data_IF_007220871597
#
_entry.id   IF_007220871597
#
_cell.length_a   1.000
_cell.length_b   1.000
_cell.length_c   1.000
_cell.angle_alpha   90.00
_cell.angle_beta   90.00
_cell.angle_gamma   90.00
#
_symmetry.space_group_name_H-M   'P 1'
#
loop_
_entity.id
_entity.type
_entity.pdbx_description
1 polymer ?
#
# COMPACT_ATOMS: atom_id res chain seq x y z
N UNK A 1 44.10 2.95 -48.86
CA UNK A 1 43.43 1.79 -48.14
C UNK A 1 43.74 2.66 -46.80
N UNK A 2 42.64 2.91 -45.89
CA UNK A 2 42.33 3.09 -44.46
C UNK A 2 40.71 3.86 -44.27
N UNK A 3 40.22 3.46 -43.35
CA UNK A 3 38.77 4.29 -43.02
C UNK A 3 39.20 4.34 -41.95
N UNK A 4 38.62 5.63 -41.19
CA UNK A 4 38.30 5.84 -39.71
C UNK A 4 37.25 5.71 -39.44
N UNK A 5 36.79 4.51 -38.34
CA UNK A 5 35.72 5.36 -37.47
C UNK A 5 35.75 4.20 -36.09
N UNK A 6 36.14 4.46 -35.07
CA UNK A 6 35.46 4.35 -33.93
C UNK A 6 36.28 5.34 -32.42
N UNK A 7 35.31 6.11 -32.35
CA UNK A 7 35.51 7.55 -31.17
C UNK A 7 34.16 8.11 -30.95
N UNK A 8 32.96 7.10 -30.72
CA UNK A 8 31.78 8.05 -30.11
C UNK A 8 30.59 7.30 -29.22
N UNK A 9 31.46 6.12 -28.88
CA UNK A 9 30.24 5.16 -28.09
C UNK A 9 30.76 4.92 -26.62
N UNK A 10 32.09 6.22 -26.34
CA UNK A 10 32.34 5.42 -24.88
C UNK A 10 32.42 6.84 -23.38
N UNK A 11 31.75 7.76 -24.71
CA UNK A 11 31.36 9.34 -23.76
C UNK A 11 29.89 9.24 -23.27
N UNK A 12 28.87 8.65 -23.46
CA UNK A 12 27.78 8.53 -23.34
C UNK A 12 27.04 7.74 -22.17
N UNK A 13 27.91 6.45 -22.02
CA UNK A 13 27.90 5.45 -20.58
C UNK A 13 28.80 5.95 -19.40
N UNK A 14 29.37 6.92 -19.45
CA UNK A 14 29.71 7.38 -17.86
C UNK A 14 29.28 8.26 -16.90
N UNK A 15 28.37 9.07 -18.42
CA UNK A 15 26.86 10.33 -17.93
C UNK A 15 25.68 9.34 -16.84
N UNK A 16 25.15 8.18 -17.41
CA UNK A 16 24.46 7.57 -17.05
C UNK A 16 24.88 6.66 -15.63
N UNK A 17 25.38 6.16 -15.59
CA UNK A 17 26.13 5.58 -14.32
C UNK A 17 26.88 6.57 -13.40
N UNK A 18 26.87 7.59 -13.92
CA UNK A 18 26.99 8.95 -12.66
C UNK A 18 25.76 9.63 -12.25
N UNK A 19 24.90 9.69 -12.86
CA UNK A 19 23.42 9.67 -12.25
C UNK A 19 22.83 8.78 -11.51
N UNK A 20 23.24 7.50 -11.95
CA UNK A 20 22.51 6.38 -10.91
C UNK A 20 23.19 6.31 -9.77
N UNK A 21 24.35 6.93 -9.48
CA UNK A 21 25.29 6.78 -8.14
C UNK A 21 24.56 7.50 -7.33
N UNK A 22 24.87 8.99 -7.84
CA UNK A 22 24.11 10.27 -6.97
C UNK A 22 22.77 9.92 -6.74
N UNK A 23 21.93 9.44 -7.47
CA UNK A 23 20.37 9.27 -6.93
C UNK A 23 20.57 8.37 -5.65
N UNK A 24 21.15 6.79 -5.74
CA UNK A 24 21.25 6.07 -4.71
C UNK A 24 21.97 6.47 -3.46
N UNK A 25 22.65 7.63 -3.79
CA UNK A 25 23.50 8.23 -2.54
C UNK A 25 22.68 9.81 -2.00
N UNK A 26 21.93 10.22 -2.72
CA UNK A 26 20.96 11.00 -1.67
C UNK A 26 19.66 10.22 -1.47
N UNK A 27 18.69 9.23 -1.58
CA UNK A 27 18.33 8.39 -1.13
C UNK A 27 19.06 7.23 0.37
N UNK A 28 20.24 7.68 0.45
CA UNK A 28 20.18 7.52 2.02
C UNK A 28 20.91 8.55 2.69
N UNK A 29 20.63 9.61 2.17
CA UNK A 29 20.94 10.91 3.37
C UNK A 29 19.60 11.78 2.99
N UNK A 30 18.54 11.51 2.22
CA UNK A 30 17.10 12.00 2.30
C UNK A 30 16.92 11.93 3.67
N UNK A 31 16.96 13.24 4.87
CA UNK A 31 16.50 13.57 6.23
C UNK A 31 14.67 13.57 5.63
N UNK A 32 13.85 12.71 6.39
CA UNK A 32 12.80 12.61 6.29
C UNK A 32 12.13 13.99 6.40
N UNK A 33 11.36 14.84 5.34
CA UNK A 33 10.47 15.86 5.15
C UNK A 33 9.81 16.04 6.72
N UNK A 34 10.34 17.21 7.45
CA UNK A 34 9.52 17.25 8.80
C UNK A 34 8.00 16.82 8.22
N UNK A 35 7.28 16.16 9.52
CA UNK A 35 6.19 15.86 9.46
C UNK A 35 5.64 17.39 8.79
N UNK A 36 4.60 17.71 7.94
CA UNK A 36 3.33 18.27 7.96
C UNK A 36 2.61 17.66 8.86
N UNK A 37 2.59 18.54 9.87
CA UNK A 37 1.01 18.14 11.15
C UNK A 37 0.28 17.39 10.50
N UNK A 38 -0.66 16.55 10.12
CA UNK A 38 -1.57 15.94 9.92
C UNK A 38 -2.90 17.28 10.29
N UNK A 39 -4.27 17.47 9.60
CA UNK A 39 -5.27 17.99 10.20
C UNK A 39 -5.39 16.81 10.81
N UNK A 40 -5.96 17.07 12.22
CA UNK A 40 -6.16 15.97 13.54
C UNK A 40 -7.74 15.44 12.27
N UNK A 41 -7.92 14.55 12.35
CA UNK A 41 -9.19 13.61 12.23
C UNK A 41 -10.63 14.51 13.28
N UNK A 42 -11.50 15.09 11.97
CA UNK A 42 -12.76 15.32 13.09
C UNK A 42 -12.73 14.07 14.32
N UNK A 43 -13.49 14.50 15.47
CA UNK A 43 -13.71 13.92 16.27
C UNK A 43 -14.56 12.76 16.18
N UNK A 44 -14.81 11.46 16.51
CA UNK A 44 -15.90 10.79 16.52
C UNK A 44 -17.00 10.88 16.68
N UNK A 45 -17.79 11.02 15.82
CA UNK A 45 -19.31 11.18 16.54
C UNK A 45 -19.57 10.65 17.90
N UNK A 46 -19.88 11.18 18.82
CA UNK A 46 -20.41 10.56 20.35
C UNK A 46 -18.61 9.78 21.16
N UNK A 47 -17.68 10.67 20.47
CA UNK A 47 -16.28 10.57 21.54
C UNK A 47 -15.76 9.07 21.08
N UNK A 48 -16.59 8.45 21.08
CA UNK A 48 -15.67 6.86 22.01
C UNK A 48 -15.89 5.96 19.92
N UNK A 49 -14.37 4.79 20.23
CA UNK A 49 -14.39 4.16 18.87
C UNK A 49 -15.70 2.88 19.60
N UNK A 50 -16.63 2.71 18.22
CA UNK A 50 -17.54 1.28 18.92
C UNK A 50 -17.21 0.05 18.16
N UNK A 51 -15.94 -0.03 17.50
CA UNK A 51 -15.66 -1.36 16.91
C UNK A 51 -14.95 -2.74 17.54
N UNK A 52 -15.13 -3.70 17.58
CA UNK A 52 -14.37 -4.82 18.23
C UNK A 52 -12.82 -4.85 17.60
N UNK A 53 -12.35 -4.16 18.53
CA UNK A 53 -10.70 -4.91 18.54
C UNK A 53 -9.86 -6.16 18.29
N UNK A 54 -11.12 -7.00 19.17
CA UNK A 54 -10.82 -8.36 18.84
C UNK A 54 -10.33 -8.69 17.64
N UNK A 55 -9.00 -9.29 17.25
CA UNK A 55 -8.99 -10.39 16.14
C UNK A 55 -10.02 -11.62 16.23
N UNK A 56 -10.33 -11.25 14.82
CA UNK A 56 -11.34 -12.56 14.11
C UNK A 56 -10.71 -12.91 12.68
N UNK A 57 -10.35 -14.19 12.78
CA UNK A 57 -9.87 -15.18 11.58
C UNK A 57 -10.83 -15.44 10.82
N UNK A 58 -11.02 -15.52 9.70
CA UNK A 58 -11.75 -15.93 9.05
C UNK A 58 -10.91 -17.11 8.67
N UNK A 59 -12.00 -18.16 8.67
CA UNK A 59 -11.57 -19.78 7.76
C UNK A 59 -9.92 -20.20 8.55
N UNK A 60 -9.53 -20.86 7.78
CA UNK A 60 -7.89 -21.00 7.73
C UNK A 60 -6.82 -20.14 8.04
N UNK A 61 -7.50 -18.68 8.18
CA UNK A 61 -6.46 -17.37 8.18
C UNK A 61 -5.21 -17.87 9.39
N UNK A 62 -5.17 -18.34 10.37
CA UNK A 62 -4.43 -18.15 11.03
C UNK A 62 -3.29 -19.40 10.79
N UNK A 63 -3.53 -20.39 10.36
CA UNK A 63 -2.86 -21.47 9.69
C UNK A 63 -1.94 -20.78 8.38
N UNK A 64 -2.68 -20.15 7.60
CA UNK A 64 -2.23 -20.00 6.37
C UNK A 64 -0.90 -18.79 7.15
N UNK A 65 -1.44 -17.64 8.10
CA UNK A 65 -0.70 -16.83 8.27
C UNK A 65 0.95 -16.99 8.94
N UNK A 66 0.87 -18.07 9.87
CA UNK A 66 2.06 -18.91 10.97
C UNK A 66 2.69 -19.57 9.44
N UNK A 67 1.97 -20.10 8.22
CA UNK A 67 2.89 -21.06 7.43
C UNK A 67 3.73 -19.64 6.16
N UNK A 68 2.72 -18.28 6.44
CA UNK A 68 3.46 -17.85 5.12
C UNK A 68 4.83 -16.86 6.05
N UNK A 69 4.68 -16.55 7.02
CA UNK A 69 5.26 -15.98 8.16
C UNK A 69 6.46 -16.75 7.96
N UNK A 70 6.27 -18.61 8.48
CA UNK A 70 7.84 -19.13 8.58
C UNK A 70 8.25 -19.32 7.26
N UNK A 71 7.66 -19.31 6.38
CA UNK A 71 8.44 -19.75 5.04
C UNK A 71 9.29 -18.38 4.12
N UNK A 72 8.80 -17.66 4.78
CA UNK A 72 9.46 -16.13 4.25
C UNK A 72 10.63 -15.35 5.59
N UNK A 73 10.56 -16.13 6.75
CA UNK A 73 11.12 -15.54 7.88
C UNK A 73 12.75 -15.04 7.41
N UNK A 74 13.54 -15.47 6.44
CA UNK A 74 14.74 -14.93 6.58
C UNK A 74 14.91 -14.50 5.39
N UNK A 75 14.10 -13.95 4.42
CA UNK A 75 13.57 -13.63 3.02
C UNK A 75 13.69 -12.25 2.93
N UNK A 76 15.03 -11.43 2.41
CA UNK A 76 14.59 -9.98 1.99
C UNK A 76 13.41 -9.37 1.83
N UNK A 77 12.93 -8.44 2.43
CA UNK A 77 11.68 -7.62 2.06
C UNK A 77 11.26 -7.80 1.14
N UNK A 78 11.87 -7.42 -0.33
CA UNK A 78 11.49 -7.51 -0.98
C UNK A 78 10.99 -8.95 -2.06
N UNK A 79 11.95 -10.02 -1.40
CA UNK A 79 11.62 -10.91 -2.28
C UNK A 79 10.39 -11.68 -1.30
N UNK A 80 10.34 -11.41 -0.20
CA UNK A 80 9.49 -11.98 0.83
C UNK A 80 8.17 -11.99 0.30
N UNK A 81 7.60 -10.48 -0.05
CA UNK A 81 6.34 -9.98 -0.27
C UNK A 81 6.21 -10.72 -1.53
N UNK A 82 7.25 -10.83 -2.13
CA UNK A 82 6.29 -11.17 -4.19
C UNK A 82 6.16 -13.12 -3.54
N UNK A 83 7.16 -13.92 -2.80
CA UNK A 83 7.02 -15.28 -2.38
C UNK A 83 5.50 -15.42 -1.83
N UNK A 84 5.17 -14.59 -0.57
CA UNK A 84 3.54 -14.23 -0.59
C UNK A 84 2.87 -13.85 -1.52
N UNK A 85 2.94 -12.91 -2.37
CA UNK A 85 2.15 -12.92 -3.35
C UNK A 85 1.77 -13.83 -4.32
N UNK A 86 3.18 -14.64 -4.86
CA UNK A 86 2.78 -15.73 -5.47
C UNK A 86 2.31 -16.85 -4.76
N UNK A 87 2.11 -17.26 -3.43
CA UNK A 87 1.67 -18.09 -2.11
C UNK A 87 -0.22 -18.22 -2.57
N UNK A 88 -0.35 -16.51 -2.64
CA UNK A 88 -2.15 -16.83 -2.87
C UNK A 88 -2.25 -16.44 -4.25
N UNK A 89 -1.30 -16.55 -5.46
CA UNK A 89 -2.11 -17.02 -6.62
C UNK A 89 -3.47 -18.23 -6.28
N UNK A 90 -4.11 -17.86 -7.31
CA UNK A 90 -5.74 -18.28 -7.89
C UNK A 90 -6.71 -17.93 -6.53
N UNK A 91 -6.18 -17.70 -5.25
CA UNK A 91 -7.31 -17.29 -3.97
C UNK A 91 -8.41 -16.38 -4.82
N UNK A 92 -9.48 -16.44 -4.10
CA UNK A 92 -10.68 -16.00 -4.96
C UNK A 92 -10.79 -14.22 -4.40
N UNK A 93 -11.25 -13.82 -5.20
CA UNK A 93 -11.86 -12.58 -4.89
C UNK A 93 -12.94 -12.51 -3.91
N UNK A 94 -12.64 -11.58 -2.72
CA UNK A 94 -14.27 -10.84 -2.22
C UNK A 94 -14.27 -9.53 -1.85
N UNK A 95 -15.02 -8.57 -2.56
CA UNK A 95 -14.98 -7.54 -2.20
C UNK A 95 -15.83 -7.44 -1.00
N UNK A 96 -16.06 -6.15 -0.18
CA UNK A 96 -16.89 -5.92 1.21
C UNK A 96 -16.76 -6.91 1.96
N UNK A 97 -15.21 -7.78 2.56
CA UNK A 97 -15.61 -8.64 3.64
C UNK A 97 -15.34 -7.88 4.62
N UNK A 98 -14.77 -6.88 4.56
CA UNK A 98 -14.74 -5.86 5.79
C UNK A 98 -16.11 -5.48 6.28
N UNK A 99 -17.00 -5.64 5.77
CA UNK A 99 -18.31 -4.72 5.91
C UNK A 99 -19.41 -5.62 6.17
N UNK A 100 -18.88 -7.44 6.35
CA UNK A 100 -20.41 -7.77 6.88
C UNK A 100 -21.05 -7.80 7.81
N UNK A 101 -20.21 -7.24 8.81
CA UNK A 101 -21.21 -7.08 10.41
C UNK A 101 -21.83 -5.91 11.20
N UNK A 102 -22.50 -5.71 12.33
CA UNK A 102 -23.20 -5.19 12.38
C UNK A 102 -22.24 -3.47 12.83
N UNK A 103 -21.12 -3.96 13.43
CA UNK A 103 -20.07 -2.83 14.11
C UNK A 103 -18.71 -3.48 13.07
N UNK A 104 -17.73 -2.25 12.98
CA UNK A 104 -16.79 -2.67 12.47
C UNK A 104 -15.75 -3.76 13.71
N UNK A 105 -14.99 -4.58 12.91
CA UNK A 105 -13.74 -5.42 13.85
C UNK A 105 -12.47 -5.47 13.42
N UNK A 106 -11.11 -5.76 13.88
CA UNK A 106 -10.68 -6.11 13.21
C UNK A 106 -10.21 -7.63 12.57
N UNK A 107 -11.20 -7.77 11.56
CA UNK A 107 -11.44 -8.91 10.80
C UNK A 107 -9.81 -9.34 9.93
N UNK A 108 -9.29 -10.10 9.92
CA UNK A 108 -8.20 -11.01 9.27
C UNK A 108 -9.30 -12.30 8.52
N UNK A 109 -8.20 -12.03 6.70
CA UNK A 109 -8.81 -13.14 6.27
C UNK A 109 -7.51 -13.36 5.00
N UNK A 110 -7.18 -14.46 5.13
CA UNK A 110 -6.15 -14.67 4.14
C UNK A 110 -6.99 -15.55 2.95
N UNK A 111 -8.12 -16.16 2.90
CA UNK A 111 -8.56 -16.76 2.38
C UNK A 111 -9.44 -16.17 1.27
N UNK A 112 -9.74 -15.24 1.04
CA UNK A 112 -10.26 -14.39 0.11
C UNK A 112 -9.76 -12.98 0.23
N UNK A 113 -9.79 -12.24 -0.81
CA UNK A 113 -8.96 -11.20 -0.93
C UNK A 113 -9.71 -10.51 -1.78
N UNK A 114 -9.71 -8.99 -1.51
CA UNK A 114 -9.69 -7.57 -2.58
C UNK A 114 -8.36 -7.05 -2.94
N UNK A 115 -8.08 -5.93 -3.72
CA UNK A 115 -6.95 -5.77 -4.11
C UNK A 115 -6.06 -4.92 -2.94
N UNK A 116 -6.91 -3.93 -2.15
CA UNK A 116 -6.46 -3.51 -0.99
C UNK A 116 -5.86 -4.38 -0.02
N UNK A 117 -6.90 -5.33 1.03
CA UNK A 117 -7.11 -6.60 1.79
C UNK A 117 -5.48 -7.67 1.11
N UNK A 118 -5.40 -7.64 0.16
CA UNK A 118 -4.22 -8.45 -0.78
C UNK A 118 -3.28 -7.65 0.05
N UNK A 119 -2.95 -6.00 -0.56
CA UNK A 119 -2.01 -5.36 0.12
C UNK A 119 -1.79 -5.32 1.00
N UNK A 120 -2.73 -5.19 2.14
CA UNK A 120 -2.23 -4.64 3.36
C UNK A 120 -2.00 -5.60 4.28
N UNK A 121 -2.64 -6.83 3.88
CA UNK A 121 -1.85 -8.28 4.96
C UNK A 121 -0.97 -9.29 4.45
N UNK A 122 -0.57 -9.20 3.31
CA UNK A 122 1.11 -9.00 2.95
C UNK A 122 2.02 -8.17 3.13
N UNK A 123 1.81 -7.31 3.59
CA UNK A 123 2.58 -5.99 3.81
C UNK A 123 2.65 -6.50 5.17
N UNK A 124 1.96 -6.80 6.62
CA UNK A 124 1.59 -6.90 7.71
C UNK A 124 1.90 -7.90 7.96
N UNK A 125 2.02 -9.37 7.22
CA UNK A 125 2.70 -10.61 7.16
C UNK A 125 4.03 -10.27 7.06
N UNK A 126 4.78 -9.37 5.88
CA UNK A 126 6.01 -9.45 5.63
C UNK A 126 7.04 -8.78 6.80
N UNK A 127 5.99 -7.69 7.41
CA UNK A 127 7.06 -7.34 8.80
C UNK A 127 6.74 -8.05 10.04
N UNK A 128 5.79 -8.96 10.05
CA UNK A 128 5.49 -10.07 11.04
C UNK A 128 6.83 -11.28 11.16
N UNK A 129 7.67 -11.09 11.13
CA UNK A 129 8.53 -12.62 10.29
C UNK A 129 9.70 -12.22 11.16
N UNK A 130 10.90 -12.94 11.17
CA UNK A 130 12.18 -12.98 11.95
C UNK A 130 11.76 -13.04 13.69
N UNK A 131 11.06 -13.85 13.70
CA UNK A 131 10.33 -13.86 15.58
C UNK A 131 10.84 -15.31 16.06
N UNK A 132 11.12 -15.48 17.15
CA UNK A 132 11.35 -16.73 18.08
C UNK A 132 10.00 -17.58 18.30
N UNK A 133 8.91 -17.05 17.91
CA UNK A 133 7.89 -18.21 17.92
C UNK A 133 6.44 -17.65 16.79
N UNK A 134 6.18 -18.65 16.29
CA UNK A 134 4.72 -18.06 15.40
C UNK A 134 3.85 -18.03 16.17
N UNK A 135 4.01 -17.68 17.28
CA UNK A 135 2.36 -16.81 17.99
C UNK A 135 3.21 -15.65 18.15
N UNK A 136 4.34 -15.40 18.57
CA UNK A 136 4.98 -14.18 18.09
C UNK A 136 4.69 -13.28 17.06
N UNK A 137 4.85 -13.84 16.06
CA UNK A 137 4.86 -13.70 14.26
C UNK A 137 2.98 -13.28 14.23
N UNK A 138 2.03 -14.13 15.00
CA UNK A 138 0.82 -14.35 14.96
C UNK A 138 0.48 -12.24 15.43
N UNK A 139 0.90 -12.33 16.65
CA UNK A 139 0.45 -11.29 17.43
C UNK A 139 1.09 -9.86 16.53
N UNK A 140 2.26 -9.85 15.94
CA UNK A 140 2.48 -8.72 15.45
C UNK A 140 2.35 -8.96 13.93
N UNK A 141 1.39 -9.80 13.52
CA UNK A 141 1.19 -9.96 12.19
C UNK A 141 -1.01 -9.10 12.29
N UNK A 142 -1.17 -9.34 13.46
CA UNK A 142 -2.51 -8.63 13.84
C UNK A 142 -2.22 -7.43 14.65
N UNK A 143 -1.36 -7.18 14.56
CA UNK A 143 -0.78 -5.37 15.60
C UNK A 143 -0.65 -4.85 14.13
N UNK A 144 -0.01 -5.45 12.61
CA UNK A 144 0.65 -4.76 11.81
C UNK A 144 -0.58 -4.34 11.01
N UNK A 145 -2.07 -4.97 11.19
CA UNK A 145 -3.01 -4.92 10.13
C UNK A 145 -4.01 -4.15 10.87
N UNK A 146 -3.52 -3.88 12.09
CA UNK A 146 -4.66 -2.83 13.01
C UNK A 146 -4.01 -1.59 12.80
N UNK A 147 -2.93 -1.77 12.77
CA UNK A 147 -2.14 -0.20 12.47
C UNK A 147 -2.07 0.44 11.01
N UNK A 148 -2.16 -0.56 9.98
CA UNK A 148 -1.87 -0.08 8.69
C UNK A 148 -3.35 0.29 8.47
N UNK A 149 -4.32 -0.36 8.87
CA UNK A 149 -5.86 -0.89 8.48
C UNK A 149 -6.75 0.87 9.15
N UNK A 150 -6.16 1.05 10.71
CA UNK A 150 -6.82 2.16 11.27
C UNK A 150 -5.86 3.23 11.94
N UNK A 151 -6.69 4.49 11.49
CA UNK A 151 -6.17 5.39 12.24
C UNK A 151 -5.53 5.35 13.55
N UNK A 152 -4.53 5.58 14.54
CA UNK A 152 -3.93 5.43 15.57
C UNK A 152 -4.10 3.94 16.11
N UNK A 153 -4.47 2.78 15.30
CA UNK A 153 -5.16 1.47 15.73
C UNK A 153 -6.48 1.58 16.34
N UNK A 154 -7.02 2.76 16.05
CA UNK A 154 -8.63 2.84 16.42
C UNK A 154 -9.47 2.04 16.06
N UNK A 155 -10.16 0.87 16.19
CA UNK A 155 -10.87 -0.35 15.30
C UNK A 155 -12.30 0.46 15.68
N UNK A 156 -12.84 1.34 13.96
CA UNK A 156 -13.96 2.16 14.16
C UNK A 156 -13.82 2.40 12.44
N UNK A 157 -15.20 2.51 11.54
CA UNK A 157 -15.21 2.37 9.89
C UNK A 157 -14.76 4.01 9.97
N UNK A 158 -14.74 4.72 11.16
CA UNK A 158 -14.70 6.38 10.76
C UNK A 158 -13.27 6.06 10.80
N UNK A 159 -12.51 5.36 11.51
CA UNK A 159 -10.62 5.60 11.88
C UNK A 159 -10.65 4.62 10.86
N UNK A 160 -11.38 3.71 9.99
CA UNK A 160 -10.23 2.98 9.17
C UNK A 160 -10.23 3.56 7.53
N UNK A 161 -9.41 3.52 7.05
CA UNK A 161 -8.12 3.94 6.12
C UNK A 161 -9.10 3.53 4.41
N UNK A 162 -10.00 4.23 4.08
CA UNK A 162 -10.94 4.04 2.92
C UNK A 162 -10.05 4.48 1.86
N UNK A 163 -8.96 5.33 1.75
CA UNK A 163 -8.93 6.00 0.57
C UNK A 163 -7.28 5.83 0.46
N UNK A 164 -7.28 5.15 -0.85
CA UNK A 164 -5.33 4.39 -0.47
C UNK A 164 -4.66 5.39 -0.22
N UNK A 165 -4.57 6.60 -1.12
CA UNK A 165 -3.39 7.50 -0.29
C UNK A 165 -3.33 8.18 0.86
N UNK A 166 -4.55 7.74 1.17
CA UNK A 166 -4.24 8.13 3.24
C UNK A 166 -3.99 7.28 3.42
N UNK A 167 -4.28 5.43 3.26
CA UNK A 167 -2.95 4.81 4.23
C UNK A 167 -1.72 4.68 3.59
N UNK A 168 -1.24 4.89 2.43
CA UNK A 168 -0.27 4.51 2.05
C UNK A 168 0.73 6.32 2.52
N UNK A 169 0.01 7.45 2.79
CA UNK A 169 0.78 8.13 3.75
C UNK A 169 1.12 7.92 5.03
N UNK A 170 -0.10 7.30 5.48
CA UNK A 170 0.07 6.59 7.07
C UNK A 170 0.97 5.48 6.97
N UNK A 171 1.07 4.66 5.77
CA UNK A 171 2.30 3.91 6.27
C UNK A 171 3.51 4.28 5.83
N UNK A 172 3.78 5.54 5.38
CA UNK A 172 4.88 5.90 5.57
C UNK A 172 4.86 6.83 6.27
N UNK A 173 4.49 7.52 7.04
CA UNK A 173 4.46 7.64 8.49
C UNK A 173 5.03 6.92 9.18
N UNK A 174 4.58 6.04 9.30
CA UNK A 174 4.59 4.77 10.45
C UNK A 174 5.61 3.89 9.99
N UNK A 175 5.92 4.15 9.04
CA UNK A 175 7.76 3.27 8.26
C UNK A 175 7.58 2.28 8.07
N UNK A 176 6.08 1.94 7.35
CA UNK A 176 6.07 0.56 6.03
C UNK A 176 6.52 0.40 5.39
N UNK A 177 6.47 1.68 4.72
CA UNK A 177 6.97 2.12 2.68
C UNK A 177 7.71 3.48 2.94
N UNK A 178 8.07 3.66 1.55
CA UNK A 178 8.24 4.66 0.85
C UNK A 178 7.87 5.18 -0.47
N UNK A 179 7.02 6.06 -0.32
CA UNK A 179 6.58 6.87 -1.84
C UNK A 179 7.51 7.25 -2.91
N UNK A 180 8.32 6.28 -3.41
CA UNK A 180 8.97 6.10 -4.77
C UNK A 180 8.24 7.66 -5.79
N UNK A 181 7.40 7.92 -6.01
CA UNK A 181 6.40 8.28 -6.89
C UNK A 181 7.03 9.72 -7.08
N UNK A 182 7.42 10.42 -6.48
CA UNK A 182 8.21 11.98 -6.08
C UNK A 182 9.16 11.84 -6.94
N UNK A 183 10.22 10.81 -6.90
CA UNK A 183 11.67 10.63 -7.77
C UNK A 183 11.68 9.76 -8.78
N UNK A 184 10.73 9.47 -9.24
CA UNK A 184 10.98 8.38 -10.52
C UNK A 184 10.61 9.42 -11.39
N UNK A 185 11.27 9.40 -12.64
CA UNK A 185 11.29 10.25 -13.61
C UNK A 185 10.26 10.46 -14.36
N UNK A 186 9.72 11.41 -14.88
CA UNK A 186 8.19 11.61 -15.42
C UNK A 186 6.95 11.60 -14.91
N UNK A 187 7.60 11.99 -13.29
CA UNK A 187 6.49 12.02 -12.34
C UNK A 187 5.51 13.61 -12.42
N UNK A 188 4.97 13.62 -11.98
CA UNK A 188 3.61 14.19 -12.38
C UNK A 188 3.11 14.50 -11.12
N UNK A 189 2.11 16.00 -10.76
CA UNK A 189 1.38 15.63 -9.78
C UNK A 189 -0.34 16.57 -9.96
N UNK A 190 -1.11 15.77 -9.03
CA UNK A 190 -2.71 16.62 -9.57
C UNK A 190 -3.10 16.73 -8.24
N UNK A 191 -4.08 17.99 -7.83
CA UNK A 191 -4.76 18.53 -6.96
C UNK A 191 -6.01 17.38 -7.49
N UNK A 192 -6.30 16.50 -6.09
CA UNK A 192 -7.84 15.97 -5.82
C UNK A 192 -8.80 16.04 -4.65
N UNK A 193 -9.74 16.29 -5.15
CA UNK A 193 -10.71 16.27 -3.74
C UNK A 193 -11.24 15.04 -3.51
N UNK A 194 -11.14 14.29 -2.13
CA UNK A 194 -11.87 13.10 -2.32
C UNK A 194 -13.08 13.03 -1.45
N UNK A 195 -14.28 12.49 -1.76
CA UNK A 195 -15.77 12.80 -1.50
C UNK A 195 -16.68 11.84 -2.07
N UNK A 196 -15.97 10.39 -2.87
CA UNK A 196 -16.72 9.46 -3.02
C UNK A 196 -17.60 8.86 -2.74
N UNK A 197 -16.99 8.39 -1.42
CA UNK A 197 -18.11 7.80 -0.50
C UNK A 197 -18.84 8.70 0.09
N UNK A 198 -18.69 9.98 0.41
CA UNK A 198 -20.14 10.83 0.41
C UNK A 198 -21.30 10.76 -0.21
N UNK A 199 -20.39 10.53 -1.73
CA UNK A 199 -21.41 11.36 -3.03
C UNK A 199 -21.82 9.86 -3.41
N UNK A 200 -21.82 8.91 -2.72
CA UNK A 200 -22.18 7.71 -3.31
C UNK A 200 -22.54 6.00 -1.89
N UNK A 201 -23.24 7.22 -0.62
CA UNK A 201 -23.42 6.59 0.28
C UNK A 201 -24.11 4.99 0.08
N UNK A 202 -24.83 4.79 -0.84
CA UNK A 202 -26.07 3.42 -1.53
C UNK A 202 -24.79 2.50 -1.28
N UNK A 203 -23.72 2.52 -1.89
CA UNK A 203 -22.42 1.86 -2.50
C UNK A 203 -21.87 0.63 -0.83
N UNK A 204 -22.16 1.38 0.52
CA UNK A 204 -21.52 1.37 1.40
C UNK A 204 -22.43 1.05 1.82
N UNK A 205 -22.73 -0.81 2.31
CA UNK A 205 -23.72 -0.60 3.45
C UNK A 205 -23.19 -0.41 5.08
N UNK A 206 -22.16 -0.16 5.73
CA UNK A 206 -22.12 0.70 6.93
C UNK A 206 -22.00 2.06 7.12
N UNK A 207 -22.34 3.05 5.45
CA UNK A 207 -22.80 4.53 5.83
C UNK A 207 -24.15 4.26 6.05
N UNK A 208 -25.22 3.48 5.80
CA UNK A 208 -26.49 3.55 5.96
C UNK A 208 -26.51 3.56 7.49
N UNK A 209 -25.61 3.53 8.52
CA UNK A 209 -25.91 3.89 9.79
C UNK A 209 -25.25 5.56 9.79
N UNK A 210 -25.94 6.36 10.54
CA UNK A 210 -25.77 7.58 10.44
C UNK A 210 -25.10 8.21 10.87
N UNK A 211 -24.31 7.77 12.06
CA UNK A 211 -22.72 7.99 12.84
C UNK A 211 -21.46 7.69 11.39
N UNK A 212 -21.59 6.77 10.88
CA UNK A 212 -20.56 6.19 9.72
C UNK A 212 -21.25 7.98 8.19
N UNK A 213 -22.19 7.87 7.74
CA UNK A 213 -22.23 9.10 7.09
C UNK A 213 -21.77 10.19 7.20
N UNK A 214 -21.73 10.60 9.05
CA UNK A 214 -21.26 12.08 9.26
C UNK A 214 -20.27 12.37 9.29
N UNK A 215 -19.43 11.18 9.88
CA UNK A 215 -17.93 11.08 9.94
C UNK A 215 -17.49 10.74 8.94
N UNK A 216 -17.80 10.41 7.75
CA UNK A 216 -17.27 10.42 6.51
C UNK A 216 -17.34 11.22 5.55
N UNK A 217 -18.52 11.81 5.69
CA UNK A 217 -18.59 13.51 4.84
C UNK A 217 -17.67 14.48 5.72
N UNK A 218 -17.74 14.85 7.13
CA UNK A 218 -16.89 15.57 7.71
C UNK A 218 -15.38 15.14 7.80
N UNK A 219 -15.01 13.70 7.27
CA UNK A 219 -13.74 13.86 6.97
C UNK A 219 -13.83 14.07 5.44
N UNK A 220 -14.28 14.30 5.17
CA UNK A 220 -14.42 14.40 2.82
C UNK A 220 -14.54 15.77 2.58
N UNK A 221 -15.18 16.63 3.53
CA UNK A 221 -15.30 18.50 3.48
C UNK A 221 -14.52 19.26 2.87
N UNK A 222 -12.93 18.70 3.24
CA UNK A 222 -11.72 19.66 2.71
C UNK A 222 -10.84 18.69 2.75
N UNK A 223 -11.08 17.07 2.24
CA UNK A 223 -9.74 16.53 1.48
C UNK A 223 -9.49 16.43 0.54
N UNK A 224 -8.15 17.53 0.40
CA UNK A 224 -7.61 17.68 -0.40
C UNK A 224 -6.01 17.04 -0.68
N UNK A 225 -6.60 16.09 -1.96
CA UNK A 225 -4.38 15.92 -1.88
C UNK A 225 -4.12 16.16 -2.83
N UNK A 226 -2.93 16.13 -2.57
CA UNK A 226 -1.44 16.44 -3.86
C UNK A 226 -1.16 15.00 -4.26
N UNK A 227 -1.68 14.73 -5.49
CA UNK A 227 -0.97 13.05 -5.15
C UNK A 227 -0.35 13.53 -6.41
N UNK A 228 1.12 12.73 -5.89
CA UNK A 228 1.88 12.27 -7.41
C UNK A 228 1.77 11.52 -7.80
N UNK A 229 2.23 11.08 -9.26
CA UNK A 229 1.93 9.61 -9.69
C UNK A 229 2.38 9.66 -11.56
N UNK A 230 3.07 8.64 -11.58
CA UNK A 230 3.33 8.65 -13.09
C UNK A 230 2.78 8.54 -13.76
N UNK A 231 2.27 9.09 -15.16
CA UNK A 231 1.86 9.52 -16.07
C UNK A 231 1.38 7.86 -17.03
N UNK A 232 1.10 7.36 -17.52
CA UNK A 232 0.88 6.32 -18.06
C UNK A 232 2.01 6.10 -19.45
N UNK A 233 1.98 7.41 -20.05
CA UNK A 233 3.15 7.46 -20.93
C UNK A 233 4.25 7.62 -20.61
N UNK A 234 4.89 7.68 -19.04
CA UNK A 234 6.26 8.37 -18.51
C UNK A 234 6.43 6.34 -18.16
N UNK A 235 5.51 5.50 -18.02
CA UNK A 235 5.89 4.74 -16.79
C UNK A 235 6.63 3.62 -17.76
N UNK A 236 6.98 3.34 -18.85
CA UNK A 236 7.95 2.86 -19.52
C UNK A 236 8.93 2.92 -19.09
N UNK A 237 9.45 4.60 -19.19
CA UNK A 237 10.78 4.61 -18.26
C UNK A 237 11.23 4.35 -17.30
N UNK A 238 10.58 4.20 -16.25
CA UNK A 238 10.36 4.12 -14.97
C UNK A 238 10.87 2.46 -14.39
N UNK A 239 9.92 1.58 -15.24
CA UNK A 239 10.18 -0.06 -14.87
C UNK A 239 11.58 -0.24 -14.67
N UNK A 240 12.90 -0.02 -15.24
CA UNK A 240 14.06 -0.46 -14.68
C UNK A 240 14.07 0.65 -13.08
N UNK A 241 14.00 1.20 -12.68
CA UNK A 241 13.71 1.45 -11.48
C UNK A 241 13.19 0.66 -10.48
N UNK A 242 11.91 -0.05 -10.64
CA UNK A 242 11.49 -1.04 -9.82
C UNK A 242 11.70 -1.91 -9.54
N UNK A 243 11.19 -2.64 -8.14
CA UNK A 243 12.06 -3.88 -7.64
C UNK A 243 10.91 -4.63 -7.42
N UNK A 244 11.25 -6.07 -7.22
CA UNK A 244 10.23 -7.17 -6.78
C UNK A 244 9.60 -6.51 -5.48
N UNK A 245 8.73 -6.53 -5.21
CA UNK A 245 7.77 -6.42 -3.53
C UNK A 245 7.29 -4.65 -3.98
N UNK A 246 7.96 -3.76 -4.64
CA UNK A 246 7.22 -2.68 -4.63
C UNK A 246 5.63 -2.69 -4.85
N UNK A 247 5.08 -1.68 -4.67
CA UNK A 247 3.58 -1.64 -4.13
C UNK A 247 3.25 -0.64 -5.51
N UNK A 248 2.12 -1.05 -6.50
CA UNK A 248 1.43 -0.04 -7.33
C UNK A 248 0.40 0.38 -7.04
N UNK A 249 -0.02 1.60 -7.35
CA UNK A 249 -1.77 1.87 -7.28
C UNK A 249 -1.94 2.43 -8.67
N UNK A 250 -3.20 2.16 -9.34
CA UNK A 250 -3.53 2.39 -10.54
C UNK A 250 -4.56 4.10 -10.08
N UNK A 251 -3.62 5.00 -10.27
CA UNK A 251 -4.26 6.44 -10.39
C UNK A 251 -5.28 6.86 -10.73
N UNK A 252 -6.95 7.10 -10.96
CA UNK A 252 -8.08 6.88 -11.48
C UNK A 252 -8.46 8.39 -11.63
N UNK A 253 -8.86 8.78 -12.81
CA UNK A 253 -9.66 10.15 -13.12
C UNK A 253 -10.97 9.99 -12.41
N UNK A 254 -11.93 8.87 -11.93
CA UNK A 254 -12.64 9.10 -11.80
C UNK A 254 -13.04 10.21 -10.48
N UNK A 255 -14.09 11.01 -10.86
CA UNK A 255 -14.33 12.08 -9.99
C UNK A 255 -14.55 11.75 -7.63
N UNK A 256 -13.84 12.19 -7.19
CA UNK A 256 -13.68 11.93 -5.50
C UNK A 256 -12.85 11.09 -5.16
N UNK A 257 -12.25 10.32 -6.44
CA UNK A 257 -11.32 9.17 -6.07
C UNK A 257 -9.98 9.06 -6.59
N UNK A 258 -9.07 9.04 -5.75
CA UNK A 258 -7.54 8.96 -5.98
C UNK A 258 -7.42 7.42 -6.71
N UNK A 259 -7.63 6.27 -6.11
CA UNK A 259 -7.07 5.36 -7.06
C UNK A 259 -8.09 4.18 -6.97
N UNK A 260 -8.04 3.15 -8.15
CA UNK A 260 -8.92 2.35 -8.39
C UNK A 260 -8.34 0.81 -7.90
N UNK A 261 -7.00 0.55 -8.06
CA UNK A 261 -6.59 -0.50 -7.72
C UNK A 261 -5.41 -0.68 -7.29
N UNK A 262 -4.87 -1.80 -6.86
CA UNK A 262 -3.44 -1.72 -6.42
C UNK A 262 -3.00 -2.94 -6.35
N UNK A 263 -1.95 -3.46 -6.06
CA UNK A 263 -0.89 -4.64 -5.84
C UNK A 263 0.23 -4.90 -6.06
N UNK A 264 1.28 -5.91 -6.02
CA UNK A 264 2.57 -5.61 -6.07
C UNK A 264 3.34 -6.19 -7.28
N UNK A 265 4.39 -5.25 -7.43
CA UNK A 265 5.35 -5.72 -8.67
C UNK A 265 6.32 -6.69 -8.61
N UNK A 266 6.47 -7.62 -9.67
CA UNK A 266 7.49 -8.46 -10.18
C UNK A 266 7.65 -8.80 -10.94
N UNK A 267 9.44 -8.58 -10.93
CA UNK A 267 10.51 -8.45 -12.24
C UNK A 267 10.49 -9.92 -12.54
N UNK A 268 10.43 -10.44 -13.48
CA UNK A 268 10.87 -11.92 -13.66
C UNK A 268 10.90 -11.90 -15.32
N UNK A 269 12.15 -12.36 -15.81
CA UNK A 269 13.05 -12.67 -17.21
C UNK A 269 12.97 -11.45 -17.55
N UNK A 270 13.64 -10.09 -16.68
CA UNK A 270 13.45 -9.06 -17.22
C UNK A 270 12.16 -8.03 -17.54
N UNK A 271 11.04 -8.44 -17.07
CA UNK A 271 9.94 -8.50 -17.29
C UNK A 271 8.98 -7.92 -16.09
N UNK A 272 8.59 -6.69 -15.77
CA UNK A 272 7.96 -6.35 -14.73
C UNK A 272 6.04 -6.55 -14.79
N UNK A 273 5.73 -7.16 -14.02
CA UNK A 273 4.46 -8.06 -14.16
C UNK A 273 3.83 -7.82 -12.64
N UNK A 274 2.37 -7.71 -12.51
CA UNK A 274 1.67 -7.26 -11.21
C UNK A 274 1.19 -8.49 -10.92
N UNK A 275 1.04 -8.43 -9.99
CA UNK A 275 0.37 -9.57 -8.99
C UNK A 275 -0.87 -8.93 -8.29
N UNK A 276 -1.78 -9.01 -8.22
CA UNK A 276 -3.25 -8.57 -7.58
C UNK A 276 -4.12 -9.47 -7.48
N UNK A 277 -5.21 -9.41 -6.39
CA UNK A 277 -6.75 -9.70 -6.43
C UNK A 277 -7.56 -8.93 -7.22
N UNK A 278 -7.99 -9.28 -8.27
CA UNK A 278 -9.20 -8.72 -9.46
C UNK A 278 -10.50 -9.08 -9.49
N UNK A 279 -11.12 -8.31 -9.16
CA UNK A 279 -12.94 -9.06 -9.01
C UNK A 279 -13.12 -9.96 -10.36
N UNK A 280 -13.68 -11.02 -10.13
CA UNK A 280 -14.06 -12.09 -11.49
C UNK A 280 -12.78 -12.71 -11.63
N UNK A 281 -11.60 -12.74 -11.11
CA UNK A 281 -10.63 -13.53 -11.16
C UNK A 281 -9.94 -14.00 -10.52
N UNK A 282 -9.65 -13.13 -9.07
CA UNK A 282 -9.22 -13.82 -8.25
C UNK A 282 -7.98 -13.15 -7.96
N UNK A 283 -6.81 -13.91 -7.12
CA UNK A 283 -5.33 -13.69 -7.30
C UNK A 283 -4.86 -13.91 -8.38
N UNK A 284 -4.30 -12.65 -9.39
CA UNK A 284 -3.59 -13.42 -11.06
C UNK A 284 -2.47 -12.74 -10.73
N UNK A 285 -1.77 -12.95 -12.19
CA UNK A 285 -0.47 -12.38 -12.46
C UNK A 285 -0.78 -11.54 -13.49
N UNK A 286 -0.95 -10.17 -13.85
CA UNK A 286 -0.84 -9.49 -15.00
C UNK A 286 0.46 -9.42 -15.74
N UNK A 287 0.87 -10.07 -16.81
CA UNK A 287 1.90 -10.06 -17.46
C UNK A 287 2.25 -8.19 -18.08
N UNK A 288 3.55 -8.25 -18.04
CA UNK A 288 3.63 -6.50 -18.37
C UNK A 288 2.75 -5.41 -17.41
N UNK A 289 3.29 -4.99 -16.90
CA UNK A 289 2.90 -3.72 -15.62
C UNK A 289 2.07 -2.97 -16.87
N UNK A 290 3.07 -2.35 -17.45
CA UNK A 290 2.85 -0.86 -18.26
C UNK A 290 1.78 -1.19 -19.43
N UNK A 291 1.77 -2.31 -20.15
CA UNK A 291 0.62 -2.57 -21.02
C UNK A 291 -0.64 -2.77 -19.94
N UNK A 292 -0.54 -3.53 -19.21
CA UNK A 292 -2.00 -4.29 -17.86
C UNK A 292 -2.18 -2.27 -17.60
N UNK A 293 -1.24 -1.70 -16.99
CA UNK A 293 -2.03 -0.05 -16.78
C UNK A 293 -2.68 0.50 -17.75
N UNK A 294 -1.77 0.24 -18.36
CA UNK A 294 -2.42 0.95 -19.97
C UNK A 294 -3.92 0.64 -20.17
N UNK A 295 -4.18 -0.11 -20.00
CA UNK A 295 -5.53 -1.21 -20.53
C UNK A 295 -6.65 -0.56 -19.64
N UNK A 296 -6.36 -0.40 -18.10
CA UNK A 296 -7.29 -0.52 -17.46
C UNK A 296 -8.07 0.96 -17.59
N UNK A 297 -9.23 1.24 -17.34
CA UNK A 297 -10.18 2.37 -17.47
C UNK A 297 -10.21 2.92 -16.65
N UNK A 298 -10.16 4.16 -17.26
CA UNK A 298 -9.90 5.67 -15.98
C UNK A 298 -8.75 5.29 -15.15
N UNK A 299 -7.92 5.16 -15.42
CA UNK A 299 -6.74 4.96 -14.88
C UNK A 299 -5.71 6.01 -16.17
N UNK A 300 -5.22 6.69 -15.46
CA UNK A 300 -4.51 8.06 -16.07
C UNK A 300 -2.58 8.13 -15.24
N UNK A 301 -1.98 7.26 -14.65
CA UNK A 301 -0.97 6.77 -13.90
C UNK A 301 -1.07 5.93 -13.23
N UNK A 302 0.48 5.79 -12.70
CA UNK A 302 0.23 5.04 -11.42
C UNK A 302 1.60 5.68 -10.43
N UNK A 303 1.25 5.43 -8.84
CA UNK A 303 1.65 5.90 -7.90
C UNK A 303 2.72 4.44 -7.70
N UNK A 304 3.99 4.53 -6.81
CA UNK A 304 5.03 3.50 -6.55
C UNK A 304 5.36 3.43 -5.22
N UNK A 305 5.30 2.34 -4.38
CA UNK A 305 5.38 2.24 -2.74
C UNK A 305 6.49 1.65 -2.72
N UNK A 306 7.63 1.35 -1.97
CA UNK A 306 8.60 0.76 -1.36
C UNK A 306 8.14 0.07 -0.26
N UNK A 307 8.58 -1.08 0.00
CA UNK A 307 8.00 -1.49 1.46
C UNK A 307 9.26 -1.74 2.21
N UNK A 308 9.11 -1.45 3.12
CA UNK A 308 10.45 -1.26 4.41
C UNK A 308 10.21 -2.21 5.44
N UNK A 309 11.27 -2.86 6.00
CA UNK A 309 10.91 -3.44 7.58
C UNK A 309 10.72 -2.41 8.41
N UNK A 310 9.60 -2.93 9.16
CA UNK A 310 9.13 -1.95 10.46
C UNK A 310 8.82 -2.79 11.73
N UNK A 311 9.72 -3.02 12.75
CA UNK A 311 10.67 -3.82 13.34
C UNK A 311 9.13 -3.51 14.85
N UNK A 312 8.35 -2.61 14.62
CA UNK A 312 7.39 -2.07 15.44
C UNK A 312 8.44 -0.90 16.51
N UNK A 313 7.59 0.09 16.26
CA UNK A 313 7.90 0.79 17.50
C UNK A 313 7.76 0.86 18.31
N UNK A 314 8.65 -0.07 19.34
CA UNK A 314 8.32 0.02 20.86
C UNK A 314 7.26 1.61 21.29
N UNK A 315 6.03 1.19 21.87
CA UNK A 315 4.89 2.32 22.22
C UNK A 315 6.20 3.12 23.35
N UNK A 316 6.57 4.28 22.77
CA UNK A 316 6.98 5.45 23.53
C UNK A 316 5.98 5.51 24.60
N UNK A 317 6.44 4.87 25.88
CA UNK A 317 6.05 5.22 26.70
C UNK A 317 6.37 6.70 27.23
N UNK A 318 5.02 7.69 27.05
CA UNK A 318 5.43 9.01 27.33
C UNK A 318 6.55 9.51 28.60
N UNK A 319 7.58 10.14 28.29
CA UNK A 319 8.83 10.41 28.99
C UNK A 319 7.67 11.40 29.86
N UNK A 320 8.31 11.17 31.44
CA UNK A 320 7.56 12.30 32.31
C UNK A 320 6.57 11.28 33.03
N UNK A 321 6.74 10.26 33.98
CA UNK A 321 6.40 9.93 35.53
C UNK A 321 7.06 9.19 36.14
N UNK A 322 8.14 10.20 36.43
CA UNK A 322 9.14 9.28 37.46
C UNK A 322 7.99 9.26 39.16
N UNK A 323 8.38 8.46 39.91
CA UNK A 323 7.69 8.35 40.99
C UNK A 323 8.16 9.22 41.94
#
# INVERSE_FOLDING_TARGET
MRKPTLLLVLTVLITAAASFAAANLLLRHATPASPRVAAALPPLPGGVALGDATPKFVGETRVLAMEAIDATAWAPMNQALVQLARRFLDYPFKGFSLDGGPKERLQLDLTNFDCFLFVEQLLALSNSRKVDTLDEGMERFTQHVRRLRYVDGEVDYCRRQHYFSRWADAAERNGYVVNLTPFLPGASKRSVTLNFMSSHVSSYKPMQLPRNKQCITELEKDLVLNQPYIPLAALPGVLPSLRNGDIFALVTKVPGLDVTHVGFLEKRDGVVNAIHAAEGAGVIRSENFAAYAGRVKDVIGVAIYRPRPNDGVEERKPEGISN
#
